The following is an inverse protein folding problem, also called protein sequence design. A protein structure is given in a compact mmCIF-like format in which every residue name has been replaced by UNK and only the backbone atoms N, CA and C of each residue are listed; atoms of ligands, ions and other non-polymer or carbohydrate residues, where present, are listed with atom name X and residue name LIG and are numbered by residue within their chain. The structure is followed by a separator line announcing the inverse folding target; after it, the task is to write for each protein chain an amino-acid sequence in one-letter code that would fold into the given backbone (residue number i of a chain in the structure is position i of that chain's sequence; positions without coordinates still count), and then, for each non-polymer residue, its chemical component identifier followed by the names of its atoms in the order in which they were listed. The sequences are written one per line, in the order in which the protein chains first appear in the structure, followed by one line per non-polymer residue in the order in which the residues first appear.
data_IF_210350156857
#
_entry.id   IF_210350156857
#
_cell.length_a   1.000
_cell.length_b   1.000
_cell.length_c   1.000
_cell.angle_alpha   90.00
_cell.angle_beta   90.00
_cell.angle_gamma   90.00
#
_symmetry.space_group_name_H-M   'P 1'
#
loop_
_entity.id
_entity.type
_entity.pdbx_description
1 polymer ?
#
# COMPACT_ATOMS: atom_id res chain seq x y z
N UNK A 1 -25.12 -11.13 -6.58
CA UNK A 1 -23.71 -11.01 -7.02
C UNK A 1 -23.20 -10.90 -5.57
N UNK A 2 -21.89 -11.65 -5.55
CA UNK A 2 -21.08 -11.55 -4.59
C UNK A 2 -20.58 -10.59 -4.33
N UNK A 3 -19.76 -9.68 -3.28
CA UNK A 3 -19.42 -8.61 -3.00
C UNK A 3 -18.22 -9.24 -1.95
N UNK A 4 -17.35 -8.41 -2.81
CA UNK A 4 -15.63 -8.44 -2.28
C UNK A 4 -15.23 -7.57 -2.36
N UNK A 5 -14.58 -7.35 -0.80
CA UNK A 5 -13.41 -6.29 -0.25
C UNK A 5 -12.24 -6.61 -1.18
N UNK A 6 -11.46 -5.51 -2.14
CA UNK A 6 -10.12 -5.88 -2.66
C UNK A 6 -9.30 -5.10 -1.00
N UNK A 7 -8.71 -5.70 -0.26
CA UNK A 7 -8.34 -5.71 0.73
C UNK A 7 -6.93 -5.05 0.36
N UNK A 8 -6.51 -3.68 1.34
CA UNK A 8 -5.02 -3.34 0.45
C UNK A 8 -4.07 -3.18 1.97
N UNK A 9 -4.38 -3.61 2.88
CA UNK A 9 -3.93 -3.30 4.19
C UNK A 9 -3.53 -2.23 4.74
N UNK A 10 -4.25 -1.33 4.26
CA UNK A 10 -3.69 0.80 4.40
C UNK A 10 -5.09 0.91 5.31
N UNK A 11 -5.06 2.29 5.74
CA UNK A 11 -5.93 3.29 6.36
C UNK A 11 -7.77 3.37 5.87
N UNK A 12 -7.32 3.19 4.63
CA UNK A 12 -9.24 3.00 4.23
C UNK A 12 -9.84 1.70 4.47
N UNK A 13 -8.81 0.95 3.79
CA UNK A 13 -9.18 -0.76 3.93
C UNK A 13 -9.18 -1.05 5.52
N UNK A 14 -8.52 -0.24 6.29
CA UNK A 14 -8.84 -0.92 7.99
C UNK A 14 -10.04 -0.45 8.40
N UNK A 15 -10.19 0.95 8.10
CA UNK A 15 -11.83 1.62 8.19
C UNK A 15 -12.61 0.76 7.47
N UNK A 16 -12.64 -0.11 6.54
CA UNK A 16 -14.14 -0.84 6.47
C UNK A 16 -14.06 -2.08 7.03
N UNK A 17 -12.67 -2.56 7.02
CA UNK A 17 -12.47 -3.65 7.87
C UNK A 17 -13.80 -3.51 9.42
N UNK A 18 -13.26 -2.56 9.75
CA UNK A 18 -14.20 -1.85 11.44
C UNK A 18 -15.55 -1.77 10.75
N UNK A 19 -15.66 -1.28 10.21
CA UNK A 19 -17.41 -0.99 9.73
C UNK A 19 -18.08 -2.14 9.14
N UNK A 20 -17.25 -3.08 8.44
CA UNK A 20 -17.36 -4.40 8.37
C UNK A 20 -17.95 -5.31 9.61
N UNK A 21 -17.11 -4.99 10.45
CA UNK A 21 -17.58 -5.89 12.10
C UNK A 21 -18.43 -5.29 12.54
N UNK A 22 -18.85 -4.05 12.24
CA UNK A 22 -19.99 -3.29 13.16
C UNK A 22 -21.08 -3.32 12.37
N UNK A 23 -20.98 -4.69 11.42
CA UNK A 23 -22.35 -4.57 10.91
C UNK A 23 -22.67 -3.44 9.91
N UNK A 24 -21.96 -2.18 9.78
CA UNK A 24 -22.92 -1.04 9.11
C UNK A 24 -21.79 -1.13 7.32
N UNK A 25 -21.04 -2.08 6.95
CA UNK A 25 -20.73 -2.49 5.60
C UNK A 25 -21.16 -3.73 5.41
N UNK A 26 -21.89 -4.33 4.35
CA UNK A 26 -21.53 -5.87 4.04
C UNK A 26 -20.81 -6.55 3.03
N UNK A 27 -20.30 -7.21 3.01
CA UNK A 27 -19.57 -8.02 2.34
C UNK A 27 -19.49 -9.52 2.11
N UNK A 28 -19.45 -10.16 0.62
CA UNK A 28 -18.82 -11.72 1.36
C UNK A 28 -17.79 -12.60 1.50
N UNK A 29 -16.62 -11.76 1.23
CA UNK A 29 -15.27 -11.56 1.69
C UNK A 29 -14.27 -10.57 1.51
N UNK A 30 -12.96 -10.75 2.29
CA UNK A 30 -12.64 -9.27 1.78
C UNK A 30 -11.23 -10.27 1.54
N UNK A 31 -10.40 -9.81 0.39
CA UNK A 31 -9.17 -10.28 -0.61
C UNK A 31 -8.20 -9.50 -0.79
N UNK A 32 -6.93 -10.24 0.19
CA UNK A 32 -6.37 -8.89 -0.25
C UNK A 32 -4.68 -10.21 -0.88
N UNK A 33 -4.52 -9.10 -1.94
CA UNK A 33 -3.69 -9.39 -2.85
C UNK A 33 -1.95 -9.26 -2.61
N UNK A 34 -1.35 -10.86 -2.15
CA UNK A 34 0.03 -10.44 -1.07
C UNK A 34 0.59 -10.61 -2.70
N UNK A 35 1.78 -8.79 -2.53
CA UNK A 35 3.09 -9.27 -3.81
C UNK A 35 4.43 -10.05 -2.88
N UNK A 36 4.14 -10.55 -1.59
CA UNK A 36 5.62 -10.91 -0.93
C UNK A 36 6.44 -9.50 -0.50
N UNK A 37 6.41 -8.32 -0.44
CA UNK A 37 7.05 -7.60 -1.30
C UNK A 37 6.31 -6.50 0.42
N UNK A 38 5.28 -6.60 1.07
CA UNK A 38 5.26 -5.37 2.01
C UNK A 38 5.96 -4.93 2.85
N UNK A 39 5.51 -4.39 3.67
CA UNK A 39 6.75 -3.75 5.05
C UNK A 39 6.11 -4.72 5.98
N UNK A 40 7.31 -5.17 6.97
CA UNK A 40 6.63 -6.34 8.26
C UNK A 40 5.33 -5.73 8.98
N UNK A 41 5.51 -5.04 8.86
CA UNK A 41 4.38 -3.96 9.63
C UNK A 41 2.80 -4.27 9.82
N UNK A 42 3.03 -4.51 8.02
CA UNK A 42 1.40 -4.36 7.49
C UNK A 42 1.15 -6.01 7.58
N UNK A 43 2.66 -6.82 7.40
CA UNK A 43 1.78 -8.50 7.57
C UNK A 43 1.37 -8.41 8.98
N UNK A 44 2.42 -7.78 9.81
CA UNK A 44 1.93 -8.27 11.59
C UNK A 44 0.18 -7.47 11.94
N UNK A 45 0.26 -6.52 11.48
CA UNK A 45 -1.46 -5.55 11.51
C UNK A 45 -2.73 -5.81 10.61
N UNK A 46 -2.25 -7.28 9.64
CA UNK A 46 -3.11 -7.99 9.18
C UNK A 46 -3.29 -8.75 9.86
N UNK A 47 -1.88 -9.39 10.58
CA UNK A 47 -2.02 -11.04 11.78
C UNK A 47 -2.37 -10.63 12.91
N UNK A 48 -2.56 -9.21 13.53
CA UNK A 48 -2.49 -8.85 14.80
C UNK A 48 -4.21 -8.05 15.26
N UNK A 49 -4.70 -7.88 13.96
CA UNK A 49 -5.81 -7.02 14.01
C UNK A 49 -6.65 -7.03 13.42
N UNK A 50 -6.41 -7.47 11.53
CA UNK A 50 -7.23 -7.64 10.61
C UNK A 50 -7.73 -8.85 10.81
N UNK A 51 -7.06 -10.18 10.93
CA UNK A 51 -7.64 -11.52 10.67
C UNK A 51 -8.84 -11.70 12.29
N UNK A 52 -8.08 -11.33 12.71
CA UNK A 52 -9.58 -11.48 14.28
C UNK A 52 -10.86 -10.55 13.81
N UNK A 53 -10.68 -9.52 12.82
CA UNK A 53 -11.87 -9.00 12.94
C UNK A 53 -12.91 -9.03 12.02
N UNK A 54 -12.30 -9.65 10.58
CA UNK A 54 -13.10 -9.90 9.58
C UNK A 54 -12.34 -11.33 9.41
N UNK A 55 -13.21 -12.15 8.29
CA UNK A 55 -12.66 -12.80 7.27
C UNK A 55 -12.05 -12.44 6.06
N UNK A 56 -10.76 -13.16 6.33
CA UNK A 56 -9.50 -12.23 4.84
C UNK A 56 -8.77 -13.40 4.12
N UNK A 57 -8.81 -13.74 3.09
CA UNK A 57 -8.92 -14.67 2.09
C UNK A 57 -6.89 -13.85 1.75
N UNK A 58 -6.05 -14.41 1.85
CA UNK A 58 -4.66 -14.15 0.94
C UNK A 58 -4.21 -15.18 -0.26
N UNK A 59 -3.95 -14.01 -0.59
CA UNK A 59 -3.73 -14.36 -2.34
C UNK A 59 -1.71 -14.10 -2.87
N UNK A 60 -1.38 -15.03 -2.15
CA UNK A 60 0.07 -14.92 -2.51
C UNK A 60 0.34 -15.29 -3.65
N UNK A 61 1.61 -13.89 -3.72
CA UNK A 61 1.80 -13.94 -5.04
C UNK A 61 2.75 -15.68 -6.00
N UNK A 62 2.38 -15.52 -7.20
CA UNK A 62 3.21 -16.79 -7.82
C UNK A 62 4.56 -15.99 -8.06
N UNK A 63 5.03 -17.39 -8.52
CA UNK A 63 6.69 -17.28 -9.33
C UNK A 63 7.83 -16.42 -8.25
N UNK A 64 7.60 -16.32 -7.35
CA UNK A 64 8.39 -15.53 -6.02
C UNK A 64 8.17 -14.39 -6.05
N UNK A 65 7.07 -13.60 -6.44
CA UNK A 65 6.42 -12.68 -6.43
C UNK A 65 7.35 -11.34 -7.06
N UNK A 66 7.11 -9.86 -6.27
CA UNK A 66 7.13 -8.80 -7.04
C UNK A 66 8.95 -8.84 -7.01
N UNK A 67 9.56 -9.06 -6.22
CA UNK A 67 11.27 -8.94 -6.03
C UNK A 67 11.50 -9.72 -7.28
N UNK A 68 11.49 -11.30 -6.88
CA UNK A 68 11.67 -12.36 -7.84
C UNK A 68 11.51 -11.54 -9.00
N UNK A 69 10.67 -11.10 -9.50
CA UNK A 69 9.81 -10.81 -10.88
C UNK A 69 11.52 -9.18 -11.11
N UNK A 70 11.26 -8.40 -10.25
CA UNK A 70 12.76 -7.44 -10.50
C UNK A 70 13.73 -7.89 -10.67
N UNK A 71 14.35 -8.88 -9.86
CA UNK A 71 15.57 -9.18 -9.81
C UNK A 71 15.72 -10.34 -11.05
N UNK A 72 14.92 -11.21 -11.62
CA UNK A 72 14.75 -11.87 -13.28
C UNK A 72 14.91 -10.47 -14.21
N UNK A 73 14.50 -9.65 -13.95
CA UNK A 73 14.03 -8.61 -15.40
C UNK A 73 15.08 -7.68 -14.72
N UNK A 74 15.69 -7.07 -13.99
CA UNK A 74 16.52 -6.72 -13.58
C UNK A 74 16.38 -4.94 -13.89
N UNK A 75 14.75 -4.60 -13.53
CA UNK A 75 14.00 -3.89 -13.18
C UNK A 75 13.30 -3.51 -11.66
N UNK A 76 13.11 -2.23 -11.64
CA UNK A 76 12.33 -1.71 -10.49
C UNK A 76 10.79 -0.56 -10.63
N UNK A 77 9.65 -0.90 -10.03
CA UNK A 77 8.54 -0.29 -10.27
C UNK A 77 9.14 1.52 -10.43
N UNK A 78 8.34 2.29 -11.84
CA UNK A 78 8.32 3.07 -11.58
C UNK A 78 6.91 4.10 -11.15
N UNK A 79 7.27 5.41 -10.93
CA UNK A 79 5.84 6.16 -10.59
C UNK A 79 5.27 6.76 -12.14
N UNK A 80 5.85 6.29 -12.84
CA UNK A 80 5.17 6.55 -14.29
C UNK A 80 4.09 5.42 -14.93
N UNK A 81 5.17 4.28 -14.42
CA UNK A 81 4.53 2.87 -14.66
C UNK A 81 4.61 2.02 -13.87
N UNK A 82 3.21 1.78 -13.00
CA UNK A 82 2.76 0.89 -11.97
C UNK A 82 2.49 -0.35 -12.77
N UNK A 83 3.36 -1.05 -13.06
CA UNK A 83 3.28 -2.39 -13.80
C UNK A 83 3.35 -3.24 -12.43
N UNK A 84 3.56 -2.62 -11.43
CA UNK A 84 3.87 -3.55 -9.87
C UNK A 84 1.96 -3.55 -9.45
N UNK A 85 1.30 -2.61 -9.50
CA UNK A 85 0.27 -2.68 -8.65
C UNK A 85 -0.80 -3.69 -10.15
N UNK A 86 -0.39 -2.97 -11.16
CA UNK A 86 -1.36 -3.92 -12.47
C UNK A 86 -1.06 -5.12 -12.60
N UNK A 87 -0.02 -5.62 -12.48
CA UNK A 87 0.11 -7.25 -12.59
C UNK A 87 -0.12 -8.01 -10.94
N UNK A 88 0.55 -7.53 -9.68
CA UNK A 88 0.88 -8.02 -8.57
C UNK A 88 -0.68 -8.07 -7.61
N UNK A 89 -1.43 -6.64 -7.98
CA UNK A 89 -2.77 -6.44 -7.47
C UNK A 89 -3.82 -6.86 -8.39
N UNK A 90 -3.93 -5.71 -9.33
CA UNK A 90 -5.39 -5.51 -9.72
C UNK A 90 -5.92 -6.68 -10.74
N UNK A 91 -4.45 -6.93 -11.62
CA UNK A 91 -5.17 -8.37 -12.72
C UNK A 91 -5.31 -9.65 -11.75
N UNK A 92 -4.38 -9.58 -10.54
CA UNK A 92 -4.82 -10.79 -9.54
C UNK A 92 -6.16 -11.08 -9.11
N UNK A 93 -6.39 -9.35 -8.70
CA UNK A 93 -7.83 -9.16 -7.76
C UNK A 93 -8.76 -10.20 -8.71
N UNK A 94 -9.05 -9.01 -9.86
CA UNK A 94 -9.78 -9.13 -11.00
C UNK A 94 -9.84 -10.69 -11.99
N UNK A 95 -8.97 -11.57 -11.71
CA UNK A 95 -9.25 -12.47 -12.07
C UNK A 95 -9.79 -13.36 -10.84
N UNK A 96 -9.36 -13.25 -10.06
CA UNK A 96 -9.67 -13.88 -8.11
C UNK A 96 -11.36 -13.61 -8.54
N UNK A 97 -11.49 -12.61 -8.19
CA UNK A 97 -13.08 -12.06 -7.88
C UNK A 97 -14.29 -12.04 -9.54
N UNK A 98 -13.74 -12.56 -10.39
CA UNK A 98 -14.60 -12.65 -11.85
C UNK A 98 -15.70 -11.67 -12.01
N UNK A 99 -16.69 -12.65 -12.06
CA UNK A 99 -18.11 -11.26 -11.85
C UNK A 99 -18.15 -10.75 -10.59
N UNK A 100 -18.22 -10.87 -9.45
CA UNK A 100 -18.23 -10.76 -8.33
C UNK A 100 -18.15 -9.02 -8.30
N UNK A 101 -18.85 -8.13 -7.23
CA UNK A 101 -18.89 -7.00 -7.41
C UNK A 101 -17.76 -6.80 -6.28
N UNK A 102 -16.50 -5.89 -6.90
CA UNK A 102 -15.43 -5.64 -6.17
C UNK A 102 -15.75 -4.33 -5.54
N UNK A 103 -15.34 -3.83 -4.07
CA UNK A 103 -15.59 -2.74 -3.48
C UNK A 103 -14.01 -1.95 -3.09
N UNK A 104 -13.79 -0.98 -3.25
CA UNK A 104 -12.25 -0.30 -2.91
C UNK A 104 -12.53 0.83 -2.30
N UNK A 105 -11.61 0.79 -1.20
CA UNK A 105 -11.59 1.94 -0.36
C UNK A 105 -10.72 3.09 -0.82
N UNK A 106 -11.26 4.14 -1.75
CA UNK A 106 -10.97 5.48 -1.57
C UNK A 106 -11.59 6.11 -0.98
N UNK A 107 -11.62 6.97 -0.14
CA UNK A 107 -12.12 8.04 0.73
C UNK A 107 -12.31 9.50 -0.25
N UNK A 108 -13.46 9.89 0.47
CA UNK A 108 -14.22 10.98 -0.16
C UNK A 108 -13.29 12.00 -0.44
N UNK A 109 -12.51 12.35 -0.15
CA UNK A 109 -11.39 13.22 -0.67
C UNK A 109 -10.69 12.88 -1.72
N UNK A 110 -10.54 11.33 -1.93
CA UNK A 110 -10.44 10.69 -2.93
C UNK A 110 -11.17 10.62 -4.22
N UNK A 111 -12.67 11.38 -4.06
CA UNK A 111 -13.49 10.92 -5.49
C UNK A 111 -13.10 11.06 -6.94
N UNK A 112 -11.87 11.71 -6.82
CA UNK A 112 -11.42 11.58 -8.72
C UNK A 112 -10.99 10.57 -9.14
N UNK A 113 -10.31 9.78 -7.81
CA UNK A 113 -9.77 8.17 -8.17
C UNK A 113 -10.70 7.01 -8.82
N UNK A 114 -12.12 7.49 -8.75
CA UNK A 114 -13.05 6.74 -8.82
C UNK A 114 -13.84 6.86 -10.11
N UNK A 115 -13.51 8.36 -11.03
CA UNK A 115 -13.26 8.22 -12.21
C UNK A 115 -13.03 7.52 -13.07
N UNK A 116 -12.07 6.86 -12.73
CA UNK A 116 -11.20 6.29 -13.60
C UNK A 116 -12.06 4.91 -14.51
N UNK A 117 -11.74 5.43 -15.77
CA UNK A 117 -12.87 4.15 -16.04
C UNK A 117 -12.49 2.77 -16.22
N UNK A 118 -10.75 2.25 -16.18
CA UNK A 118 -10.63 0.94 -15.87
C UNK A 118 -11.20 0.24 -14.12
N UNK A 119 -12.11 1.37 -13.36
CA UNK A 119 -12.58 1.08 -12.65
C UNK A 119 -14.44 0.55 -12.64
N UNK A 120 -14.84 0.85 -13.48
CA UNK A 120 -16.12 0.20 -14.24
C UNK A 120 -16.56 -0.91 -13.58
N UNK A 121 -17.82 -0.37 -13.21
CA UNK A 121 -18.66 -1.56 -12.61
C UNK A 121 -18.11 -1.95 -10.70
N UNK A 122 -17.10 -1.02 -10.35
CA UNK A 122 -16.82 -0.99 -8.96
C UNK A 122 -17.58 -0.30 -7.82
N UNK A 123 -17.76 -0.46 -6.55
CA UNK A 123 -18.16 0.15 -6.03
C UNK A 123 -17.23 1.01 -5.03
N UNK A 124 -17.44 1.41 -4.32
CA UNK A 124 -16.87 2.99 -3.68
C UNK A 124 -17.41 3.32 -2.09
N UNK A 125 -17.40 2.40 -0.82
CA UNK A 125 -18.37 2.12 -0.03
C UNK A 125 -18.31 3.68 0.48
N UNK A 126 -16.82 3.73 1.28
CA UNK A 126 -16.39 5.27 1.75
C UNK A 126 -16.95 6.40 0.98
N UNK A 127 -17.09 6.70 -0.13
CA UNK A 127 -17.34 7.72 -1.24
C UNK A 127 -19.05 8.42 -0.56
N UNK A 128 -19.24 6.74 -0.97
CA UNK A 128 -20.90 6.65 -0.59
C UNK A 128 -21.32 7.00 0.74
N UNK A 129 -20.67 7.02 1.18
CA UNK A 129 -21.12 7.16 2.98
C UNK A 129 -20.38 8.48 3.01
N UNK A 130 -19.71 9.52 1.87
CA UNK A 130 -18.98 10.33 2.60
C UNK A 130 -17.33 11.03 3.78
N UNK A 131 -17.17 9.42 4.00
CA UNK A 131 -16.25 9.47 4.68
C UNK A 131 -14.59 9.36 4.09
N UNK A 132 -14.43 10.56 5.04
CA UNK A 132 -12.95 11.10 4.31
C UNK A 132 -11.66 9.94 5.25
N UNK A 133 -10.43 10.42 4.66
CA UNK A 133 -9.12 9.64 5.13
C UNK A 133 -9.13 10.16 6.92
N UNK A 134 -9.64 11.30 6.90
CA UNK A 134 -9.71 11.79 8.57
C UNK A 134 -10.69 10.76 9.36
N UNK A 135 -11.90 10.41 8.87
CA UNK A 135 -12.73 10.23 9.58
C UNK A 135 -12.44 8.47 9.40
N UNK A 136 -11.92 7.60 8.57
CA UNK A 136 -10.66 6.64 8.53
C UNK A 136 -10.14 6.35 10.16
N UNK A 137 -9.46 7.31 9.92
CA UNK A 137 -8.90 7.50 11.41
C UNK A 137 -9.52 7.32 12.40
N UNK A 138 -10.22 8.28 12.95
CA UNK A 138 -11.52 8.27 14.09
C UNK A 138 -12.25 7.00 14.20
N UNK A 139 -12.66 6.05 12.57
CA UNK A 139 -13.26 5.02 12.89
C UNK A 139 -12.85 4.13 13.48
N UNK A 140 -10.70 4.04 13.07
CA UNK A 140 -10.27 3.20 13.85
C UNK A 140 -9.58 3.44 14.84
N UNK A 141 -9.69 4.74 15.41
CA UNK A 141 -9.27 4.65 17.05
C UNK A 141 -10.38 4.50 17.96
N UNK A 142 -11.55 5.02 17.26
CA UNK A 142 -13.18 4.85 18.24
C UNK A 142 -13.32 3.66 18.46
N UNK A 143 -13.11 2.40 17.19
CA UNK A 143 -13.05 0.74 17.99
C UNK A 143 -11.67 0.10 18.81
N UNK A 144 -11.21 1.55 19.23
CA UNK A 144 -9.84 0.86 20.36
C UNK A 144 -8.61 0.01 19.14
N UNK A 145 -8.18 0.31 18.19
CA UNK A 145 -7.08 -0.03 17.22
C UNK A 145 -6.41 1.12 17.41
N UNK A 146 -4.76 0.58 16.75
CA UNK A 146 -3.98 1.35 16.42
C UNK A 146 -4.19 2.23 14.92
N UNK A 147 -3.50 3.12 14.61
CA UNK A 147 -3.69 3.67 13.03
C UNK A 147 -2.61 2.78 12.28
N UNK A 148 -3.21 1.62 11.66
CA UNK A 148 -2.20 1.65 10.63
C UNK A 148 -0.94 2.11 9.92
N UNK A 149 0.21 1.43 9.36
CA UNK A 149 0.94 2.43 8.92
C UNK A 149 0.52 2.30 7.56
N UNK A 150 1.16 3.29 6.38
CA UNK A 150 0.23 3.25 5.15
C UNK A 150 1.36 1.77 4.40
N UNK A 151 0.18 1.16 4.09
CA UNK A 151 0.72 -0.06 3.12
C UNK A 151 0.98 0.13 2.24
N UNK A 152 2.59 -0.32 2.17
CA UNK A 152 3.10 -0.45 0.59
C UNK A 152 4.21 -1.44 0.66
N UNK A 153 4.74 -1.91 -0.17
CA UNK A 153 5.94 -2.69 -0.58
C UNK A 153 7.24 -1.88 -0.34
N UNK A 154 7.90 -2.52 0.61
CA UNK A 154 9.43 -1.97 1.46
C UNK A 154 10.27 -0.94 0.29
N UNK A 155 9.91 -1.41 -0.74
CA UNK A 155 10.44 -0.87 -2.24
C UNK A 155 9.45 -0.04 -3.30
N UNK A 156 8.87 0.31 -2.76
CA UNK A 156 7.83 1.35 -3.30
C UNK A 156 7.89 2.47 -4.04
N UNK A 157 8.46 2.39 -5.14
CA UNK A 157 8.64 3.68 -5.49
C UNK A 157 7.79 4.90 -5.78
N UNK A 158 6.55 5.17 -4.71
CA UNK A 158 5.31 6.22 -4.55
C UNK A 158 6.12 6.39 -2.81
N UNK A 159 6.84 5.96 -2.34
CA UNK A 159 7.28 6.26 -0.80
C UNK A 159 8.17 7.65 -0.49
N UNK A 160 7.69 8.57 0.10
CA UNK A 160 8.11 9.64 0.63
C UNK A 160 9.55 9.51 1.10
N UNK A 161 10.41 10.79 1.18
CA UNK A 161 11.58 10.52 1.71
C UNK A 161 11.38 10.20 3.69
N UNK A 162 10.66 10.72 4.05
CA UNK A 162 9.88 10.13 5.37
C UNK A 162 9.98 9.06 5.93
N UNK A 163 9.44 8.40 4.82
CA UNK A 163 9.10 6.62 4.49
C UNK A 163 10.34 5.75 3.86
N UNK A 164 10.98 6.64 3.71
CA UNK A 164 12.83 5.87 3.19
C UNK A 164 13.39 5.79 4.58
N UNK A 165 13.15 6.98 5.41
CA UNK A 165 14.13 7.33 6.17
C UNK A 165 13.77 6.30 7.53
N UNK A 166 12.30 6.07 7.66
CA UNK A 166 11.55 5.16 8.43
C UNK A 166 12.14 3.74 8.36
N UNK A 167 12.45 3.43 7.23
CA UNK A 167 12.54 2.09 6.53
C UNK A 167 14.27 2.02 6.68
N UNK A 168 15.29 2.71 6.15
CA UNK A 168 16.45 3.07 6.66
C UNK A 168 16.81 2.56 7.87
N UNK A 169 16.00 3.39 9.73
CA UNK A 169 16.55 3.24 10.47
C UNK A 169 15.70 1.66 11.07
N UNK A 170 14.08 1.42 10.76
CA UNK A 170 13.66 0.55 11.75
C UNK A 170 14.02 -0.88 10.60
N UNK A 171 14.66 -1.09 9.77
CA UNK A 171 14.42 -2.28 8.46
C UNK A 171 15.77 -2.05 7.55
N UNK A 172 17.00 -1.54 8.04
CA UNK A 172 18.45 -1.20 6.98
C UNK A 172 18.55 -2.13 6.26
N UNK A 173 18.18 -3.51 6.61
CA UNK A 173 18.24 -4.63 5.58
C UNK A 173 17.16 -4.12 4.15
N UNK A 174 16.12 -4.28 4.80
CA UNK A 174 15.10 -4.12 3.51
C UNK A 174 15.98 -3.00 2.95
N UNK A 175 16.27 -1.46 3.29
CA UNK A 175 17.03 -0.48 3.36
C UNK A 175 17.45 -0.84 2.18
N UNK A 176 19.13 -1.54 2.22
CA UNK A 176 19.60 -2.08 1.77
C UNK A 176 19.54 -3.08 0.34
N UNK A 177 18.58 -3.95 0.59
CA UNK A 177 17.82 -4.79 -0.45
C UNK A 177 17.11 -3.90 -1.21
N UNK A 178 16.35 -2.27 -1.33
CA UNK A 178 15.95 -1.58 -1.67
C UNK A 178 17.14 -1.14 -2.77
N UNK A 179 17.92 -1.02 -2.27
CA UNK A 179 19.20 -0.22 -2.92
C UNK A 179 20.23 -1.56 -4.15
N UNK A 180 20.35 -2.66 -3.67
CA UNK A 180 20.68 -3.43 -4.69
C UNK A 180 19.42 -3.79 -5.73
N UNK A 181 18.03 -3.76 -5.36
CA UNK A 181 17.30 -3.94 -6.50
C UNK A 181 17.37 -2.82 -7.72
N UNK A 182 17.59 -1.61 -7.34
CA UNK A 182 17.99 -0.59 -8.08
C UNK A 182 18.95 -0.37 -8.65
N UNK A 183 20.29 -1.27 -8.10
CA UNK A 183 21.64 -1.42 -8.60
C UNK A 183 21.77 -2.02 -9.90
N UNK A 184 20.94 -2.95 -9.64
CA UNK A 184 20.46 -4.45 -10.99
C UNK A 184 20.29 -3.55 -12.26
N UNK A 185 19.30 -2.71 -11.81
CA UNK A 185 18.77 -1.81 -13.34
C UNK A 185 20.37 -1.04 -13.96
N UNK A 186 20.57 -0.66 -13.03
CA UNK A 186 22.35 0.54 -13.59
C UNK A 186 23.31 -0.80 -13.88
N UNK A 187 23.24 -2.01 -13.83
CA UNK A 187 24.52 -2.94 -13.95
C UNK A 187 24.20 -3.33 -15.44
N UNK A 188 22.64 -3.17 -15.63
CA UNK A 188 22.27 -3.61 -17.36
C UNK A 188 22.26 -2.34 -17.71
N UNK A 189 22.10 -1.33 -17.12
CA UNK A 189 21.58 0.27 -17.97
C UNK A 189 22.66 1.28 -17.21
N UNK A 190 24.07 0.89 -17.33
CA UNK A 190 24.70 1.91 -16.68
C UNK A 190 24.05 4.08 -16.92
N UNK A 191 23.87 4.47 -17.98
CA UNK A 191 23.26 5.55 -18.08
C UNK A 191 21.89 6.23 -17.15
N UNK A 192 21.35 4.92 -16.67
CA UNK A 192 20.19 5.35 -15.98
C UNK A 192 20.42 5.60 -14.49
N UNK A 193 21.70 5.20 -14.15
CA UNK A 193 21.99 5.78 -12.68
C UNK A 193 22.04 6.97 -11.92
N UNK A 194 22.08 8.01 -12.84
CA UNK A 194 21.70 9.30 -12.28
C UNK A 194 20.53 9.97 -12.70
N UNK A 195 19.80 9.49 -13.57
CA UNK A 195 18.35 9.67 -14.11
C UNK A 195 17.27 9.52 -13.07
N UNK A 196 16.80 7.91 -13.01
CA UNK A 196 15.91 7.20 -12.30
C UNK A 196 16.20 6.96 -10.94
N UNK A 197 15.29 6.33 -10.13
CA UNK A 197 15.12 5.75 -9.40
C UNK A 197 14.20 5.35 -8.27
N UNK A 198 14.29 4.91 -6.97
CA UNK A 198 12.91 4.39 -6.01
C UNK A 198 12.49 5.46 -5.37
N UNK A 199 13.14 5.97 -5.30
CA UNK A 199 13.25 7.80 -4.62
C UNK A 199 11.81 8.73 -5.67
N UNK A 200 10.79 8.66 -5.62
CA UNK A 200 9.89 8.96 -7.01
C UNK A 200 10.49 9.14 -8.16
N UNK A 201 11.72 8.30 -8.52
CA UNK A 201 12.09 8.67 -10.17
C UNK A 201 13.46 9.31 -9.83
N UNK A 202 13.39 9.57 -8.38
CA UNK A 202 15.07 9.67 -8.37
C UNK A 202 15.96 8.88 -7.76
N UNK A 203 17.70 8.76 -8.23
CA UNK A 203 18.29 7.69 -7.45
C UNK A 203 18.14 7.72 -6.17
N UNK A 204 17.94 6.70 -5.27
CA UNK A 204 17.87 6.45 -3.84
C UNK A 204 19.62 6.51 -3.14
N UNK A 205 20.20 6.01 -3.80
CA UNK A 205 21.64 6.32 -2.97
C UNK A 205 22.15 7.64 -3.02
N UNK A 206 21.17 8.69 -3.96
CA UNK A 206 22.20 9.80 -3.76
C UNK A 206 21.25 10.45 -1.98
N UNK A 207 20.27 9.61 -1.54
CA UNK A 207 20.33 10.07 -0.22
C UNK A 207 20.90 9.28 0.25
N UNK A 208 21.14 8.21 0.35
CA UNK A 208 21.41 7.40 1.19
C UNK A 208 22.55 7.47 2.51
N UNK A 209 23.39 8.30 2.25
CA UNK A 209 24.36 9.43 3.30
C UNK A 209 23.37 10.10 4.25
N UNK A 210 23.12 11.18 3.70
CA UNK A 210 22.17 12.38 4.51
C UNK A 210 21.20 12.30 3.97
N UNK A 211 20.09 11.54 5.61
CA UNK A 211 19.14 11.83 6.19
C UNK A 211 18.76 11.55 7.53
N UNK A 212 18.80 12.38 8.23
CA UNK A 212 18.10 12.28 9.94
C UNK A 212 16.92 13.02 9.33
N UNK A 213 15.95 12.45 10.22
CA UNK A 213 14.33 12.73 11.30
C UNK A 213 14.02 11.32 12.17
N UNK A 214 14.68 11.91 13.64
CA UNK A 214 14.16 11.09 14.20
C UNK A 214 12.46 10.80 14.20
N UNK A 215 11.67 9.66 13.97
CA UNK A 215 10.34 9.62 14.29
C UNK A 215 9.93 8.89 15.16
N UNK A 216 9.83 9.29 16.63
CA UNK A 216 9.01 8.45 17.42
C UNK A 216 7.71 8.02 16.82
N UNK A 217 6.88 7.07 17.59
CA UNK A 217 5.54 6.56 17.69
C UNK A 217 4.31 7.45 17.28
N UNK A 218 3.90 7.60 16.20
CA UNK A 218 3.36 8.61 15.43
C UNK A 218 1.87 9.02 16.12
N UNK A 219 1.56 10.29 16.87
CA UNK A 219 0.45 10.96 17.06
C UNK A 219 -0.55 10.68 15.68
N UNK A 220 -2.29 11.21 16.01
CA UNK A 220 -2.83 11.37 15.23
C UNK A 220 -2.19 12.34 13.68
N UNK A 221 -1.28 14.16 14.59
CA UNK A 221 -0.92 14.55 13.75
C UNK A 221 0.31 14.04 12.80
N UNK A 222 1.22 13.27 13.69
CA UNK A 222 2.55 12.65 12.90
C UNK A 222 2.50 12.08 11.94
N UNK A 223 1.12 11.42 12.07
CA UNK A 223 0.84 10.17 11.51
C UNK A 223 -0.36 11.56 9.98
N UNK A 224 -0.47 12.58 10.14
CA UNK A 224 -0.83 13.08 8.93
C UNK A 224 -0.07 13.93 8.06
N UNK A 225 1.19 13.93 9.06
CA UNK A 225 2.37 14.98 8.61
C UNK A 225 2.85 13.36 7.51
N UNK A 226 3.21 11.96 7.97
CA UNK A 226 4.08 11.18 7.66
C UNK A 226 2.86 10.33 6.50
N UNK A 227 1.67 10.15 6.77
CA UNK A 227 1.36 9.98 5.55
C UNK A 227 0.73 10.85 4.49
N UNK A 228 1.07 12.16 4.71
CA UNK A 228 1.07 13.41 3.63
C UNK A 228 -0.27 14.73 3.20
N UNK A 229 -0.99 14.25 4.45
CA UNK A 229 -2.13 14.96 4.48
C UNK A 229 -2.50 16.21 5.21
N UNK A 230 -0.96 17.27 5.70
CA UNK A 230 -0.32 17.94 6.18
C UNK A 230 -1.27 19.25 5.80
N UNK A 231 -2.47 19.53 6.97
CA UNK A 231 -3.10 20.71 6.65
C UNK A 231 -3.43 21.22 5.33
N UNK A 232 -4.55 20.78 4.63
CA UNK A 232 -5.74 21.67 3.83
C UNK A 232 -6.94 21.89 5.05
#
# INVERSE_FOLDING_TARGET
MKRILSFGGGLQTTAMAVLIKQGRLNIDEAVFADTGCEKPETYWYIENYIKPLIDLTILPSENGGLKAYCEKYRIFPSVVDKWCTRIFKVERLNKYCGDAIQLIGFSSDEIRRSENPKLEGKVFPLIEMGISSADCVRIIQNYGLPVPLKSSCYFCCSQRMTEWNWLKIQHPDLFKDALRLENLLYERKPEYKERTGLLMGKPLWKHAEGIQYEIPMLSEEEYSCWSGHCGH
#
